data_IF_553573215005
#
_entry.id   IF_553573215005
#
_cell.length_a   1.000
_cell.length_b   1.000
_cell.length_c   1.000
_cell.angle_alpha   90.00
_cell.angle_beta   90.00
_cell.angle_gamma   90.00
#
_symmetry.space_group_name_H-M   'P 1'
#
loop_
_entity.id
_entity.type
_entity.pdbx_description
1 polymer ?
#
# COMPACT_ATOMS: atom_id res chain seq x y z
N UNK A 1 -5.10 1.86 6.36
CA UNK A 1 -5.76 0.80 5.31
C UNK A 1 -5.03 0.21 4.46
N UNK A 2 -5.57 -0.94 4.01
CA UNK A 2 -4.80 -1.75 3.05
C UNK A 2 -5.25 -1.75 1.73
N UNK A 3 -5.11 -0.70 0.64
CA UNK A 3 -5.60 -0.45 -0.36
C UNK A 3 -5.21 -1.60 -1.08
N UNK A 4 -6.26 -2.62 -1.42
CA UNK A 4 -6.13 -3.94 -2.57
C UNK A 4 -5.43 -4.09 -3.73
N UNK A 5 -5.78 -3.11 -4.35
CA UNK A 5 -5.31 -2.57 -5.61
C UNK A 5 -3.43 -2.24 -5.41
N UNK A 6 -3.60 -1.40 -4.99
CA UNK A 6 -2.47 -1.20 -4.65
C UNK A 6 -1.11 -2.61 -3.86
N UNK A 7 -1.73 -3.08 -2.79
CA UNK A 7 -1.14 -4.08 -2.91
C UNK A 7 -0.76 -5.44 -3.64
N UNK A 8 -1.94 -5.68 -4.90
CA UNK A 8 -1.94 -6.36 -5.51
C UNK A 8 -0.54 -6.24 -6.68
N UNK A 9 -0.88 -4.24 -6.97
CA UNK A 9 0.55 -3.85 -8.06
C UNK A 9 1.56 -4.47 -7.30
N UNK A 10 1.94 -3.99 -6.04
CA UNK A 10 3.01 -4.21 -5.53
C UNK A 10 3.80 -5.58 -5.42
N UNK A 11 2.76 -6.59 -4.88
CA UNK A 11 2.64 -7.88 -4.78
C UNK A 11 3.42 -8.30 -6.43
N UNK A 12 3.05 -7.92 -7.96
CA UNK A 12 3.57 -8.60 -9.01
C UNK A 12 4.69 -7.61 -9.19
N UNK A 13 4.80 -6.83 -9.25
CA UNK A 13 5.92 -5.61 -9.29
C UNK A 13 7.19 -6.30 -9.02
N UNK A 14 8.09 -7.09 -8.32
CA UNK A 14 8.77 -7.66 -8.27
C UNK A 14 9.28 -9.04 -9.24
N UNK A 15 8.08 -9.59 -9.81
CA UNK A 15 8.63 -10.69 -10.80
C UNK A 15 8.74 -9.87 -12.53
N UNK A 16 7.57 -8.75 -12.77
CA UNK A 16 7.82 -7.66 -13.91
C UNK A 16 9.44 -7.11 -13.65
N UNK A 17 10.04 -6.26 -12.61
CA UNK A 17 11.31 -5.53 -12.33
C UNK A 17 12.34 -7.22 -12.83
N UNK A 18 12.18 -8.15 -12.28
CA UNK A 18 12.98 -9.66 -12.85
C UNK A 18 12.90 -9.80 -14.46
N UNK A 19 11.72 -9.56 -14.45
CA UNK A 19 11.48 -10.38 -16.27
C UNK A 19 12.00 -9.35 -17.19
N UNK A 20 11.90 -8.10 -16.93
CA UNK A 20 12.73 -7.19 -17.32
C UNK A 20 14.05 -7.32 -17.23
N UNK A 21 15.05 -7.45 -16.36
CA UNK A 21 16.52 -7.63 -16.06
C UNK A 21 16.46 -8.80 -16.84
N UNK A 22 15.59 -10.28 -16.97
CA UNK A 22 16.32 -11.00 -17.69
C UNK A 22 15.81 -10.48 -19.35
N UNK A 23 14.85 -10.21 -19.91
CA UNK A 23 14.65 -9.84 -20.93
C UNK A 23 15.50 -8.93 -21.56
N UNK A 24 16.22 -7.85 -20.45
CA UNK A 24 17.65 -6.58 -21.35
C UNK A 24 18.58 -8.12 -21.22
N UNK A 25 19.05 -8.77 -20.35
CA UNK A 25 20.24 -9.51 -20.47
C UNK A 25 20.55 -10.70 -21.69
N UNK A 26 19.33 -11.06 -22.15
CA UNK A 26 18.61 -11.95 -22.90
C UNK A 26 19.22 -11.14 -24.64
N UNK A 27 19.28 -9.87 -24.44
CA UNK A 27 19.64 -9.57 -25.91
C UNK A 27 20.42 -8.90 -25.67
N UNK A 28 21.28 -8.33 -24.38
CA UNK A 28 22.50 -8.13 -24.74
C UNK A 28 23.20 -9.37 -24.92
N UNK A 29 23.21 -10.23 -24.35
CA UNK A 29 23.63 -11.41 -24.66
C UNK A 29 23.58 -12.45 -26.03
N UNK A 30 22.79 -11.37 -27.05
CA UNK A 30 22.49 -12.18 -28.08
C UNK A 30 21.30 -13.29 -28.10
N UNK A 31 20.98 -14.09 -26.54
CA UNK A 31 19.99 -15.04 -26.56
C UNK A 31 18.50 -14.65 -27.11
N UNK A 32 18.25 -14.49 -28.10
CA UNK A 32 16.77 -14.03 -28.82
C UNK A 32 16.36 -15.28 -28.86
N UNK A 33 16.45 -16.61 -28.89
CA UNK A 33 14.99 -17.74 -28.90
C UNK A 33 14.73 -17.49 -27.35
N UNK A 34 15.01 -16.66 -25.92
CA UNK A 34 14.56 -16.32 -25.15
C UNK A 34 13.34 -15.48 -24.80
N UNK A 35 14.06 -14.42 -25.75
CA UNK A 35 12.65 -13.67 -25.88
C UNK A 35 11.14 -13.84 -26.18
N UNK A 36 11.45 -14.85 -26.81
CA UNK A 36 9.71 -15.86 -27.26
C UNK A 36 8.73 -16.15 -26.35
N UNK A 37 9.74 -16.63 -24.95
CA UNK A 37 8.52 -16.42 -23.92
C UNK A 37 9.13 -15.45 -22.57
N UNK A 38 10.01 -14.26 -22.63
CA UNK A 38 9.97 -13.58 -21.77
C UNK A 38 9.44 -12.25 -21.86
N UNK A 39 8.71 -11.73 -23.45
CA UNK A 39 8.22 -10.99 -23.95
C UNK A 39 6.85 -11.29 -23.65
N UNK A 40 5.89 -11.83 -24.33
CA UNK A 40 4.87 -12.16 -23.46
C UNK A 40 4.42 -12.25 -22.12
N UNK A 41 5.19 -12.80 -21.32
CA UNK A 41 5.58 -13.04 -19.40
C UNK A 41 5.74 -11.95 -19.44
N UNK A 42 6.87 -10.59 -19.65
CA UNK A 42 6.60 -9.83 -19.15
C UNK A 42 5.29 -8.65 -19.45
N UNK A 43 4.66 -8.96 -20.49
CA UNK A 43 4.16 -8.17 -20.98
C UNK A 43 2.80 -8.54 -20.05
N UNK A 44 2.32 -10.02 -19.93
CA UNK A 44 1.58 -10.13 -18.89
C UNK A 44 1.77 -9.46 -17.40
N UNK A 45 2.62 -9.56 -16.88
CA UNK A 45 3.43 -9.01 -15.71
C UNK A 45 3.30 -7.27 -15.63
N UNK A 46 3.26 -6.78 -16.72
CA UNK A 46 2.71 -4.98 -16.67
C UNK A 46 1.70 -4.91 -16.66
N UNK A 47 0.84 -5.64 -17.74
CA UNK A 47 -0.44 -5.44 -17.78
C UNK A 47 -1.27 -5.73 -16.50
N UNK A 48 -0.73 -7.01 -16.03
CA UNK A 48 -1.29 -7.50 -14.55
C UNK A 48 -0.72 -5.78 -13.33
N UNK A 49 0.49 -5.15 -13.47
CA UNK A 49 0.61 -4.26 -12.50
C UNK A 49 -0.47 -2.95 -13.10
N UNK A 50 -0.55 -2.57 -14.23
CA UNK A 50 -1.87 -1.65 -14.62
C UNK A 50 -2.51 -1.86 -14.20
N UNK A 51 -3.44 -2.66 -14.31
CA UNK A 51 -4.67 -3.23 -13.93
C UNK A 51 -4.95 -3.15 -12.43
N UNK A 52 -4.38 -3.69 -11.76
CA UNK A 52 -4.01 -3.81 -10.37
C UNK A 52 -4.13 -2.78 -9.57
N UNK A 53 -3.15 -1.71 -10.15
CA UNK A 53 -2.43 0.06 -9.73
C UNK A 53 -1.57 0.85 -11.04
N UNK A 54 -2.20 2.02 -11.52
CA UNK A 54 -1.24 2.59 -12.21
C UNK A 54 0.27 2.82 -11.85
N UNK A 55 0.32 3.27 -9.94
CA UNK A 55 1.36 3.34 -9.91
C UNK A 55 2.29 2.45 -9.73
N UNK A 56 1.92 1.18 -9.64
CA UNK A 56 2.73 0.01 -9.80
C UNK A 56 3.84 0.15 -11.05
N UNK A 57 3.27 0.18 -12.54
CA UNK A 57 4.09 0.91 -13.41
C UNK A 57 4.95 1.52 -13.29
N UNK A 58 4.64 2.96 -12.23
CA UNK A 58 5.72 3.78 -12.11
C UNK A 58 6.66 3.65 -11.47
N UNK A 59 6.47 2.94 -10.58
CA UNK A 59 7.59 2.00 -9.44
C UNK A 59 8.62 1.53 -10.14
N UNK A 60 8.04 0.09 -10.88
CA UNK A 60 8.86 -0.50 -11.45
C UNK A 60 9.61 0.28 -12.14
N UNK A 61 9.25 1.57 -13.18
CA UNK A 61 10.40 2.33 -13.89
C UNK A 61 11.44 2.95 -12.94
N UNK A 62 11.03 3.04 -11.91
CA UNK A 62 12.00 4.18 -10.84
C UNK A 62 13.37 2.64 -10.61
N UNK A 63 12.66 1.80 -10.60
CA UNK A 63 13.79 0.35 -10.12
C UNK A 63 14.64 0.31 -11.11
N UNK A 64 14.12 0.13 -12.42
CA UNK A 64 14.35 -0.53 -13.83
C UNK A 64 15.43 0.91 -14.30
N UNK A 65 15.14 2.11 -14.64
CA UNK A 65 15.72 2.57 -14.81
C UNK A 65 17.50 2.83 -14.50
N UNK A 66 17.54 2.60 -12.73
CA UNK A 66 19.00 2.70 -12.53
C UNK A 66 19.87 1.43 -13.05
N UNK A 67 19.16 0.25 -13.42
CA UNK A 67 19.10 -0.79 -14.31
C UNK A 67 19.82 -0.67 -15.62
N UNK A 68 19.00 0.16 -16.43
CA UNK A 68 18.68 0.19 -17.85
C UNK A 68 20.33 1.32 -17.76
N UNK A 69 20.45 2.31 -17.15
CA UNK A 69 22.10 3.36 -17.64
C UNK A 69 22.92 2.45 -17.22
N UNK A 70 22.81 1.86 -16.19
CA UNK A 70 24.25 0.57 -15.99
C UNK A 70 24.57 -0.47 -16.88
N UNK A 71 23.03 -0.61 -17.80
CA UNK A 71 23.48 -1.84 -18.64
C UNK A 71 23.84 -0.95 -20.35
N UNK A 72 23.58 0.11 -20.27
CA UNK A 72 23.82 0.95 -21.48
C UNK A 72 25.60 1.22 -21.36
N UNK A 73 26.21 1.36 -20.11
CA UNK A 73 27.77 1.64 -19.80
C UNK A 73 28.36 0.63 -20.35
N UNK A 74 27.54 -0.96 -19.57
CA UNK A 74 27.87 -1.99 -20.22
C UNK A 74 28.13 -2.25 -21.24
N UNK A 75 27.00 -1.98 -22.15
CA UNK A 75 26.95 -2.51 -23.55
C UNK A 75 28.29 -1.54 -24.13
N UNK A 76 28.11 -0.39 -24.00
CA UNK A 76 29.30 0.59 -24.43
C UNK A 76 30.51 0.07 -24.86
N UNK A 77 30.80 -0.38 -23.36
CA UNK A 77 32.25 -0.42 -22.72
C UNK A 77 32.84 -2.24 -24.09
N UNK A 78 31.61 -3.32 -23.79
CA UNK A 78 31.73 -4.33 -24.36
C UNK A 78 31.65 -4.42 -25.67
N UNK A 79 30.59 -4.39 -26.53
CA UNK A 79 30.76 -4.25 -28.07
C UNK A 79 30.91 -2.96 -28.84
N UNK A 80 31.64 -2.25 -28.06
CA UNK A 80 32.16 -0.95 -28.95
C UNK A 80 32.25 -1.11 -30.53
N UNK A 81 31.47 -0.35 -31.52
CA UNK A 81 31.12 -0.77 -32.72
C UNK A 81 30.60 -2.04 -33.97
N UNK A 82 29.51 -2.68 -32.54
CA UNK A 82 29.27 -3.78 -33.58
C UNK A 82 27.83 -3.71 -33.51
N UNK A 83 26.88 -3.96 -34.80
CA UNK A 83 25.74 -4.10 -34.67
C UNK A 83 24.67 -4.72 -33.42
N UNK A 84 25.54 -5.48 -32.88
CA UNK A 84 24.89 -5.82 -31.26
C UNK A 84 24.56 -4.59 -30.58
N UNK A 85 25.69 -3.98 -30.42
CA UNK A 85 26.03 -2.25 -29.79
C UNK A 85 24.41 -1.69 -30.20
N UNK A 86 24.02 -1.47 -31.20
CA UNK A 86 23.51 -0.75 -31.79
C UNK A 86 21.77 -0.96 -31.38
N UNK A 87 21.75 -2.27 -31.66
CA UNK A 87 20.57 -2.94 -31.13
C UNK A 87 20.02 -3.09 -29.70
N UNK A 88 20.70 -3.42 -28.87
CA UNK A 88 21.04 -3.67 -27.35
C UNK A 88 20.72 -2.18 -26.91
N UNK A 89 21.71 -1.25 -27.54
CA UNK A 89 21.46 0.18 -27.09
C UNK A 89 19.79 0.67 -27.72
N UNK A 90 19.41 0.88 -28.43
CA UNK A 90 18.01 0.78 -29.25
C UNK A 90 17.01 0.39 -28.42
N UNK A 91 17.00 -0.88 -28.05
CA UNK A 91 16.28 -1.32 -26.83
C UNK A 91 16.25 -0.97 -25.34
N UNK A 92 17.52 -0.43 -24.55
CA UNK A 92 17.87 0.32 -23.77
C UNK A 92 17.49 1.50 -23.57
N UNK A 93 17.33 2.79 -24.99
CA UNK A 93 16.83 3.64 -25.41
C UNK A 93 15.26 3.45 -24.95
N UNK A 94 14.85 2.44 -25.95
CA UNK A 94 13.39 2.71 -26.09
C UNK A 94 12.74 2.46 -24.43
N UNK A 95 13.04 1.15 -24.00
CA UNK A 95 12.65 0.98 -22.81
C UNK A 95 12.87 2.34 -21.71
N UNK A 96 14.11 2.94 -21.53
CA UNK A 96 13.87 4.31 -20.56
C UNK A 96 12.86 5.87 -21.19
N UNK A 97 12.60 5.73 -22.94
CA UNK A 97 11.73 6.56 -23.12
C UNK A 97 10.06 6.17 -22.70
N UNK A 98 10.17 4.73 -23.03
CA UNK A 98 8.75 3.98 -21.94
C UNK A 98 8.67 4.86 -20.51
N UNK A 99 9.71 3.93 -19.92
CA UNK A 99 9.74 4.91 -18.51
C UNK A 99 9.10 6.18 -18.46
N UNK A 100 10.05 7.19 -19.07
CA UNK A 100 9.57 8.64 -19.04
C UNK A 100 7.84 8.98 -19.28
N UNK A 101 7.23 8.32 -20.59
CA UNK A 101 6.29 8.55 -20.85
C UNK A 101 5.30 7.98 -19.95
N UNK A 102 5.45 6.97 -19.40
CA UNK A 102 4.83 5.89 -18.14
C UNK A 102 4.69 7.20 -17.07
N UNK A 103 5.72 7.78 -16.43
CA UNK A 103 6.07 8.45 -15.68
C UNK A 103 4.73 10.10 -15.77
N UNK A 104 4.80 10.22 -17.04
CA UNK A 104 3.98 11.65 -18.01
C UNK A 104 2.67 10.94 -17.69
N UNK A 105 2.21 10.28 -18.36
CA UNK A 105 1.29 9.54 -18.33
C UNK A 105 0.12 9.31 -17.17
N UNK A 106 0.82 8.65 -16.03
CA UNK A 106 0.49 8.44 -14.91
C UNK A 106 -0.05 9.10 -13.65
N UNK A 107 1.45 10.36 -14.34
CA UNK A 107 1.08 11.61 -13.59
C UNK A 107 -0.34 12.28 -12.68
N UNK A 108 -0.90 11.97 -12.45
CA UNK A 108 -2.33 12.79 -11.73
C UNK A 108 -2.76 14.60 -12.00
N UNK A 109 -3.01 15.41 -12.68
CA UNK A 109 -3.07 16.68 -13.11
C UNK A 109 -3.81 16.75 -11.92
N UNK A 110 -5.38 16.10 -12.01
CA UNK A 110 -6.37 16.68 -11.00
C UNK A 110 -6.35 16.26 -9.25
N UNK A 111 -5.50 15.70 -9.10
CA UNK A 111 -5.29 14.79 -7.68
C UNK A 111 -4.51 16.08 -6.77
N UNK A 112 -4.54 17.11 -7.28
CA UNK A 112 -3.90 18.03 -6.06
C UNK A 112 -4.41 18.13 -4.91
N UNK A 113 -5.72 18.15 -4.54
CA UNK A 113 -6.48 18.58 -3.69
C UNK A 113 -6.62 17.22 -2.48
N UNK A 114 -6.50 16.23 -3.02
CA UNK A 114 -6.25 15.09 -1.25
C UNK A 114 -4.85 14.69 -1.23
N UNK A 115 -3.64 15.62 -0.82
CA UNK A 115 -2.34 15.34 -0.61
C UNK A 115 -1.84 15.37 0.49
N UNK A 116 -0.87 13.79 0.88
CA UNK A 116 -0.91 13.79 2.53
C UNK A 116 0.32 15.34 2.62
N UNK A 117 0.57 15.79 4.33
CA UNK A 117 1.26 16.65 4.71
C UNK A 117 2.25 15.89 4.68
N UNK A 118 3.52 17.35 4.74
CA UNK A 118 4.85 16.23 5.59
C UNK A 118 4.61 16.29 6.93
N UNK A 119 5.12 15.20 7.39
CA UNK A 119 5.19 14.98 9.11
C UNK A 119 5.90 14.60 10.16
N UNK A 120 7.53 14.83 9.55
CA UNK A 120 8.42 15.14 10.03
C UNK A 120 9.63 15.75 9.09
N UNK A 121 10.71 16.01 9.94
CA UNK A 121 11.88 17.09 9.46
C UNK A 121 12.58 16.13 8.33
N UNK A 122 13.10 16.91 7.44
CA UNK A 122 13.95 15.99 6.48
C UNK A 122 15.45 15.39 7.51
N UNK A 123 15.90 16.05 8.25
CA UNK A 123 16.85 14.94 8.53
C UNK A 123 16.08 13.86 9.42
N UNK A 124 15.20 13.90 9.91
CA UNK A 124 14.31 12.91 10.69
C UNK A 124 13.61 12.04 9.35
N UNK A 125 13.85 12.01 8.82
CA UNK A 125 12.86 11.53 7.19
C UNK A 125 14.84 10.65 6.92
N UNK A 126 15.48 11.01 6.28
CA UNK A 126 17.09 10.61 6.54
C UNK A 126 17.38 9.61 7.13
N UNK A 127 17.56 10.01 8.65
CA UNK A 127 17.27 8.88 9.68
C UNK A 127 16.27 7.53 9.61
N UNK A 128 14.98 8.21 9.72
CA UNK A 128 14.19 6.84 9.57
C UNK A 128 14.20 5.83 8.51
N UNK A 129 14.36 6.61 6.98
CA UNK A 129 15.08 6.03 5.87
C UNK A 129 16.17 5.02 6.02
N UNK A 130 17.59 5.62 6.52
CA UNK A 130 18.91 5.12 6.99
C UNK A 130 18.32 3.67 7.85
N UNK A 131 17.96 4.13 8.78
CA UNK A 131 17.83 2.97 9.72
C UNK A 131 15.88 2.00 10.09
N UNK A 132 15.52 2.16 8.63
CA UNK A 132 13.96 1.38 8.05
C UNK A 132 13.05 1.84 9.59
N UNK A 133 13.28 2.93 9.58
CA UNK A 133 11.66 3.43 10.32
C UNK A 133 10.54 4.25 9.72
N UNK A 134 10.44 3.79 8.98
CA UNK A 134 9.63 4.46 8.42
C UNK A 134 7.90 4.25 8.60
N UNK A 135 7.92 4.01 9.40
CA UNK A 135 6.34 3.79 9.90
C UNK A 135 6.43 5.18 11.00
N UNK A 136 7.29 5.56 11.27
CA UNK A 136 7.26 7.07 12.28
C UNK A 136 6.92 8.01 11.46
N UNK A 137 6.65 7.56 9.88
CA UNK A 137 5.98 8.54 9.29
C UNK A 137 4.49 8.65 9.02
N UNK A 138 3.69 8.43 10.26
CA UNK A 138 2.70 8.56 10.82
C UNK A 138 2.02 10.01 11.38
N UNK A 139 0.45 10.54 10.97
CA UNK A 139 0.24 11.27 11.55
C UNK A 139 0.01 11.64 13.07
N UNK A 140 -0.17 10.08 13.05
CA UNK A 140 -0.75 10.13 15.17
C UNK A 140 -0.16 10.26 16.07
N UNK A 141 1.21 10.32 15.37
CA UNK A 141 2.19 11.10 16.07
C UNK A 141 2.92 9.65 17.01
N UNK A 142 2.81 8.53 16.56
CA UNK A 142 3.44 6.92 17.23
C UNK A 142 4.38 6.68 16.62
N UNK A 143 5.35 6.60 17.85
CA UNK A 143 7.06 5.93 18.10
C UNK A 143 7.42 4.43 17.84
N UNK A 144 7.90 3.86 16.54
CA UNK A 144 8.00 2.74 15.88
C UNK A 144 9.96 2.60 16.43
N UNK A 145 10.45 2.05 17.15
CA UNK A 145 11.54 1.07 17.13
C UNK A 145 12.24 0.97 15.44
N UNK A 146 13.37 1.67 14.93
CA UNK A 146 13.80 1.50 13.26
C UNK A 146 14.24 -0.28 13.92
N UNK A 147 14.25 -0.76 12.51
CA UNK A 147 14.87 -2.18 12.12
C UNK A 147 16.63 -1.89 12.08
N UNK A 148 16.89 -1.95 12.75
CA UNK A 148 18.22 -1.31 13.42
C UNK A 148 19.03 -2.53 12.44
N UNK A 149 18.72 -4.03 12.65
CA UNK A 149 19.01 -5.28 11.97
C UNK A 149 19.04 -5.05 10.67
N UNK A 150 18.35 -4.65 10.82
CA UNK A 150 18.02 -4.67 8.84
C UNK A 150 18.71 -3.08 8.32
N UNK A 151 18.77 -2.18 9.01
CA UNK A 151 19.70 -1.47 8.17
C UNK A 151 21.33 -1.58 8.28
N UNK A 152 21.74 -2.44 9.25
CA UNK A 152 22.97 -3.24 9.37
C UNK A 152 23.31 -3.96 7.94
N UNK A 153 22.28 -4.98 8.01
CA UNK A 153 22.54 -6.26 6.73
C UNK A 153 22.21 -5.21 5.53
N UNK A 154 21.47 -4.12 4.97
CA UNK A 154 21.42 -3.30 3.94
C UNK A 154 22.53 -2.55 3.78
N UNK A 155 23.10 -1.82 4.46
CA UNK A 155 24.34 -1.28 4.37
C UNK A 155 25.45 -1.91 4.28
N UNK A 156 25.41 -3.38 5.25
CA UNK A 156 26.82 -4.47 4.88
C UNK A 156 26.76 -4.73 3.46
N UNK A 157 25.34 -5.12 2.82
CA UNK A 157 25.39 -5.46 1.56
C UNK A 157 25.78 -4.70 0.29
N UNK A 158 25.28 -3.39 0.67
CA UNK A 158 25.66 -2.39 -0.37
C UNK A 158 27.31 -1.45 -0.37
N UNK A 159 27.91 -1.67 0.75
CA UNK A 159 29.20 -1.81 1.17
C UNK A 159 30.08 -2.90 0.43
N UNK A 160 29.27 -4.13 0.37
CA UNK A 160 30.07 -5.72 -0.60
C UNK A 160 30.06 -5.12 -1.71
N UNK A 161 28.87 -4.66 -2.31
CA UNK A 161 28.40 -4.56 -3.79
C UNK A 161 29.28 -3.22 -4.19
N UNK A 162 30.11 -2.14 -3.46
CA UNK A 162 30.76 -1.39 -3.81
C UNK A 162 31.99 -1.84 -3.85
N UNK A 163 32.90 -2.69 -2.76
CA UNK A 163 33.59 -3.62 -3.03
C UNK A 163 33.87 -4.36 -3.84
N UNK A 164 33.11 -5.06 -4.23
CA UNK A 164 32.96 -5.74 -5.32
C UNK A 164 32.97 -5.08 -6.78
N UNK A 165 32.83 -3.75 -6.90
CA UNK A 165 32.40 -3.49 -8.17
C UNK A 165 31.32 -3.94 -9.02
N UNK A 166 29.97 -4.38 -8.46
CA UNK A 166 29.15 -5.22 -8.92
C UNK A 166 27.80 -4.75 -9.10
N UNK A 167 26.38 -4.86 -9.60
CA UNK A 167 25.29 -4.50 -9.53
C UNK A 167 24.79 -3.03 -8.51
N UNK A 168 25.96 -2.01 -8.94
CA UNK A 168 25.57 -0.76 -7.92
C UNK A 168 24.18 -0.32 -8.60
N UNK A 169 23.77 -0.95 -9.34
CA UNK A 169 22.08 -0.15 -9.73
C UNK A 169 21.50 -0.34 -8.76
N UNK A 170 21.39 -1.78 -7.71
CA UNK A 170 20.71 -1.88 -6.92
C UNK A 170 20.75 -0.85 -5.90
N UNK A 171 22.24 -0.06 -5.41
CA UNK A 171 22.21 0.65 -4.19
C UNK A 171 21.54 1.99 -4.80
N UNK A 172 21.89 2.21 -6.18
CA UNK A 172 21.30 3.72 -6.81
C UNK A 172 19.36 3.50 -6.59
N UNK A 173 18.77 2.36 -7.05
CA UNK A 173 17.34 1.84 -6.59
C UNK A 173 17.23 2.06 -5.30
N UNK A 174 17.96 1.86 -4.80
CA UNK A 174 17.52 2.22 -3.32
C UNK A 174 17.93 3.13 -2.54
N UNK A 175 18.69 4.08 -3.11
CA UNK A 175 18.45 5.58 -2.34
C UNK A 175 17.88 6.57 -3.46
N UNK A 176 17.21 5.79 -4.77
CA UNK A 176 16.37 6.40 -5.70
C UNK A 176 14.99 6.64 -4.82
N UNK A 177 14.62 5.60 -4.24
CA UNK A 177 13.28 5.21 -4.01
C UNK A 177 13.27 5.43 -2.74
N UNK A 178 14.60 5.60 -1.66
CA UNK A 178 14.41 6.54 -0.35
C UNK A 178 14.70 7.93 -0.84
N UNK A 179 15.31 8.61 -1.67
CA UNK A 179 14.95 10.24 -1.76
C UNK A 179 13.66 10.30 -2.20
N UNK A 180 12.64 9.59 -3.09
CA UNK A 180 11.24 9.88 -2.99
C UNK A 180 10.55 9.55 -1.85
N UNK A 181 10.86 8.71 -0.92
CA UNK A 181 10.37 8.92 0.65
C UNK A 181 10.00 10.01 0.71
N UNK A 182 12.04 10.05 1.45
CA UNK A 182 11.85 11.42 2.10
C UNK A 182 11.43 12.92 1.55
N UNK A 183 11.15 12.87 0.64
CA UNK A 183 10.44 13.67 0.00
C UNK A 183 9.22 13.90 -0.18
N UNK A 184 8.63 12.92 -0.02
CA UNK A 184 6.80 12.65 0.18
C UNK A 184 6.82 12.79 2.26
N UNK A 185 7.88 12.66 2.82
CA UNK A 185 7.48 12.20 4.38
C UNK A 185 7.68 13.51 4.79
N UNK A 186 8.73 14.34 4.39
CA UNK A 186 9.30 15.68 5.32
C UNK A 186 9.00 16.85 4.26
N UNK A 187 9.41 16.87 2.76
CA UNK A 187 8.72 18.08 1.69
C UNK A 187 7.57 18.91 1.68
N UNK A 188 7.60 20.17 1.80
CA UNK A 188 6.41 20.74 2.69
C UNK A 188 5.71 20.97 0.24
N UNK A 189 4.63 20.79 0.62
CA UNK A 189 3.52 21.35 -0.55
C UNK A 189 4.17 22.41 -0.95
N UNK A 190 4.43 21.47 -2.40
CA UNK A 190 4.78 22.58 -3.61
C UNK A 190 4.99 21.82 -4.94
N UNK A 191 5.40 23.18 -5.73
CA UNK A 191 5.83 22.03 -7.68
C UNK A 191 6.42 20.99 -7.62
N UNK A 192 7.46 21.31 -6.83
CA UNK A 192 8.67 20.41 -6.82
C UNK A 192 7.96 19.00 -5.92
N UNK A 193 7.93 18.88 -5.08
CA UNK A 193 7.14 17.81 -4.21
C UNK A 193 5.76 17.14 -5.26
N UNK A 194 5.07 17.79 -5.89
CA UNK A 194 4.24 17.44 -6.50
C UNK A 194 4.95 16.73 -7.97
N UNK A 195 6.05 17.22 -8.29
CA UNK A 195 6.77 16.77 -9.48
C UNK A 195 7.35 15.21 -9.21
N UNK A 196 8.07 15.36 -7.95
CA UNK A 196 8.85 14.28 -7.77
C UNK A 196 7.54 12.61 -6.86
N UNK A 197 6.77 12.83 -6.37
CA UNK A 197 5.57 11.74 -5.75
C UNK A 197 4.33 11.78 -5.92
N UNK A 198 3.78 13.28 -7.08
CA UNK A 198 2.68 13.07 -7.22
C UNK A 198 1.95 11.70 -7.81
N UNK A 199 2.83 10.83 -8.39
CA UNK A 199 2.32 9.17 -8.82
C UNK A 199 1.60 8.34 -7.63
N UNK A 200 2.47 8.58 -6.48
CA UNK A 200 2.07 8.15 -5.74
C UNK A 200 1.20 8.30 -4.52
N UNK A 201 0.20 10.05 -5.24
CA UNK A 201 -0.86 10.39 -4.61
C UNK A 201 0.06 11.79 -3.10
N UNK A 202 1.68 11.64 -3.08
CA UNK A 202 2.23 12.29 -2.11
C UNK A 202 1.99 11.01 -0.83
N UNK A 203 1.77 9.95 -1.00
CA UNK A 203 1.33 8.99 0.28
C UNK A 203 3.13 8.49 0.29
N UNK A 204 3.17 8.63 2.24
CA UNK A 204 5.04 8.23 2.20
C UNK A 204 4.24 6.57 2.96
N UNK A 205 3.38 6.51 3.07
CA UNK A 205 3.09 4.96 3.49
C UNK A 205 3.40 3.94 1.92
N UNK A 206 2.81 5.00 0.92
CA UNK A 206 3.36 3.50 -0.15
C UNK A 206 4.87 3.94 -0.62
N UNK A 207 4.81 4.83 -0.74
CA UNK A 207 6.47 4.65 -1.07
C UNK A 207 7.29 3.79 0.14
N UNK A 208 6.91 3.82 1.09
CA UNK A 208 7.84 3.23 2.47
C UNK A 208 7.69 2.00 1.95
N UNK A 209 6.91 1.07 1.14
CA UNK A 209 6.91 -0.19 0.86
C UNK A 209 7.75 -0.47 -0.23
N UNK A 210 7.92 0.82 -1.24
CA UNK A 210 9.04 0.74 -2.07
C UNK A 210 10.28 0.71 -1.64
N UNK A 211 10.62 1.26 -0.79
CA UNK A 211 11.82 1.21 -0.29
C UNK A 211 12.27 0.03 0.61
N UNK A 212 11.66 -1.13 1.06
CA UNK A 212 11.61 -2.26 1.34
C UNK A 212 12.12 -3.33 0.78
N UNK A 213 11.55 -2.95 -0.92
CA UNK A 213 12.17 -4.48 -1.44
C UNK A 213 13.31 -4.39 -2.03
N UNK A 214 14.01 -2.72 -2.76
CA UNK A 214 15.74 -3.14 -3.04
C UNK A 214 16.58 -3.31 -1.17
N UNK A 215 15.89 -2.61 -0.37
CA UNK A 215 16.61 -3.31 0.81
C UNK A 215 16.54 -4.43 1.50
N UNK A 216 15.80 -5.58 1.06
CA UNK A 216 15.42 -6.66 1.37
C UNK A 216 16.67 -7.22 0.24
N UNK A 217 16.56 -6.98 -0.81
CA UNK A 217 17.71 -7.71 -1.98
C UNK A 217 19.28 -7.09 -1.29
N UNK A 218 19.47 -5.71 -1.03
CA UNK A 218 20.79 -5.49 -0.28
C UNK A 218 20.69 -6.17 1.12
N UNK A 219 20.32 -6.39 2.17
CA UNK A 219 20.08 -7.11 3.45
C UNK A 219 20.21 -8.79 3.42
N UNK A 220 19.38 -9.40 2.51
CA UNK A 220 20.03 -10.53 1.80
C UNK A 220 21.43 -10.73 1.06
N UNK A 221 21.75 -10.08 0.23
CA UNK A 221 23.37 -9.94 -0.17
C UNK A 221 24.17 -9.84 1.22
N UNK A 222 23.67 -8.83 1.98
CA UNK A 222 25.01 -8.29 3.41
C UNK A 222 24.71 -9.63 3.66
N UNK A 223 24.18 -10.31 4.22
CA UNK A 223 23.94 -11.46 5.05
C UNK A 223 25.16 -12.70 4.45
N UNK A 224 24.64 -12.59 3.00
CA UNK A 224 25.05 -14.04 2.25
C UNK A 224 26.79 -13.69 2.38
N UNK A 225 27.13 -12.36 2.10
CA UNK A 225 28.51 -11.88 2.38
C UNK A 225 28.93 -12.16 3.79
N UNK A 226 28.49 -11.58 4.58
CA UNK A 226 28.65 -12.42 6.38
C UNK A 226 29.10 -13.92 6.56
N UNK A 227 28.39 -14.44 6.43
CA UNK A 227 27.89 -16.12 6.45
C UNK A 227 29.61 -16.66 5.37
N UNK A 228 29.74 -16.28 4.15
CA UNK A 228 30.30 -16.40 3.28
C UNK A 228 32.12 -16.45 3.91
N UNK A 229 31.98 -15.18 4.54
CA UNK A 229 33.37 -14.62 5.33
C UNK A 229 33.73 -15.00 6.56
N UNK A 230 32.55 -15.32 7.15
CA UNK A 230 32.55 -16.78 8.58
C UNK A 230 33.19 -18.10 8.17
N UNK A 231 32.30 -18.36 7.05
CA UNK A 231 33.02 -20.27 6.64
C UNK A 231 34.10 -19.90 5.98
N UNK A 232 34.96 -19.08 4.90
CA UNK A 232 35.75 -19.07 4.75
C UNK A 232 37.03 -19.04 6.10
N UNK A 233 36.72 -18.50 6.99
CA UNK A 233 37.56 -18.07 8.66
C UNK A 233 37.60 -19.22 9.18
N UNK A 234 36.42 -20.28 8.75
CA UNK A 234 36.19 -21.57 9.56
C UNK A 234 36.92 -22.54 8.98
N UNK A 235 36.93 -22.57 7.90
CA UNK A 235 37.73 -23.52 6.83
C UNK A 235 39.19 -23.18 6.86
N UNK A 236 39.68 -22.18 6.84
CA UNK A 236 41.15 -21.98 6.46
C UNK A 236 41.61 -22.24 7.62
N UNK A 237 40.99 -22.50 9.09
CA UNK A 237 41.60 -23.36 10.50
C UNK A 237 41.34 -24.63 10.42
N UNK A 238 40.27 -25.11 9.38
CA UNK A 238 40.09 -26.87 9.75
C UNK A 238 40.30 -27.16 8.50
N UNK A 239 41.92 -27.83 7.77
CA UNK A 239 42.90 -27.74 7.06
C UNK A 239 42.64 -28.80 6.38
N UNK A 240 41.89 -29.90 7.01
CA UNK A 240 41.51 -31.49 6.89
C UNK A 240 40.11 -31.77 6.10
N UNK A 241 39.12 -30.71 5.51
CA UNK A 241 37.58 -30.56 5.23
C UNK A 241 37.84 -30.31 3.75
N UNK A 242 38.49 -30.90 2.98
CA UNK A 242 38.53 -30.90 1.63
C UNK A 242 37.17 -32.01 1.10
N UNK A 243 36.69 -32.63 1.78
CA UNK A 243 35.15 -33.68 1.89
C UNK A 243 34.05 -32.90 1.12
N UNK A 244 32.88 -33.11 -0.09
CA UNK A 244 31.87 -32.77 -0.38
C UNK A 244 30.99 -32.66 0.80
N UNK A 245 31.20 -33.31 1.43
CA UNK A 245 30.17 -33.48 2.40
C UNK A 245 30.10 -32.70 3.58
N UNK A 246 31.34 -32.15 4.14
CA UNK A 246 31.18 -30.85 5.20
C UNK A 246 31.14 -29.37 4.36
N UNK A 247 31.40 -29.14 3.14
CA UNK A 247 30.88 -28.39 2.68
C UNK A 247 28.89 -28.61 2.29
N UNK A 248 28.54 -29.44 2.19
CA UNK A 248 27.14 -29.62 2.33
C UNK A 248 26.66 -29.51 4.17
N UNK A 249 27.33 -29.86 5.32
CA UNK A 249 26.84 -29.48 6.84
C UNK A 249 27.03 -27.70 6.57
N UNK A 250 28.24 -27.22 6.21
CA UNK A 250 28.29 -26.31 5.95
C UNK A 250 27.22 -25.28 5.66
N UNK A 251 26.76 -25.35 4.46
CA UNK A 251 25.57 -24.80 4.04
C UNK A 251 24.32 -24.98 4.83
N UNK A 252 23.82 -26.30 4.86
CA UNK A 252 22.91 -26.64 6.49
C UNK A 252 23.30 -25.82 7.43
N UNK A 253 24.25 -25.60 8.15
CA UNK A 253 24.60 -25.00 9.27
C UNK A 253 24.13 -23.76 9.08
N UNK A 254 24.83 -23.26 8.18
CA UNK A 254 24.57 -21.29 7.78
C UNK A 254 23.33 -21.47 7.31
N UNK A 255 22.12 -22.25 6.69
CA UNK A 255 20.58 -21.78 6.47
C UNK A 255 20.01 -21.82 7.98
N UNK A 256 20.05 -23.27 8.52
CA UNK A 256 20.08 -22.91 10.52
C UNK A 256 19.99 -21.67 10.73
N UNK A 257 21.37 -21.28 10.63
CA UNK A 257 21.70 -20.21 11.41
C UNK A 257 21.00 -18.82 10.71
N UNK A 258 21.14 -18.50 9.89
CA UNK A 258 19.62 -17.60 8.72
C UNK A 258 18.30 -18.21 9.21
N UNK A 259 18.07 -19.13 9.60
CA UNK A 259 16.71 -19.18 9.88
C UNK A 259 16.11 -19.18 11.71
N UNK A 260 17.43 -18.93 12.25
CA UNK A 260 17.59 -18.76 13.53
C UNK A 260 17.56 -17.48 13.66
N UNK A 261 18.25 -16.77 13.13
CA UNK A 261 18.21 -14.95 12.93
C UNK A 261 17.39 -14.25 12.96
N UNK A 262 16.59 -15.11 11.32
CA UNK A 262 15.14 -14.43 10.99
C UNK A 262 13.87 -14.88 12.30
N UNK A 263 13.80 -16.00 12.70
CA UNK A 263 13.37 -16.21 14.15
C UNK A 263 13.37 -15.32 15.46
N UNK A 264 14.69 -14.68 15.46
CA UNK A 264 15.02 -13.46 16.38
C UNK A 264 14.52 -12.23 15.92
N UNK A 265 14.66 -11.73 14.89
CA UNK A 265 14.42 -10.74 14.01
C UNK A 265 12.92 -10.85 13.70
N UNK A 266 11.96 -12.02 13.94
CA UNK A 266 10.79 -11.49 13.95
C UNK A 266 10.02 -11.03 15.15
N UNK A 267 10.59 -11.35 16.27
CA UNK A 267 10.44 -11.29 17.78
C UNK A 267 10.74 -9.81 18.12
N UNK A 268 11.78 -9.13 17.41
CA UNK A 268 12.06 -7.58 17.79
C UNK A 268 10.83 -6.48 18.01
N UNK A 269 11.51 -5.67 19.24
CA UNK A 269 10.15 -4.66 19.65
C UNK A 269 9.52 -3.77 18.24
N UNK A 270 10.39 -3.48 16.96
CA UNK A 270 9.69 -2.99 15.93
C UNK A 270 8.53 -3.75 15.27
N UNK A 271 8.65 -5.19 15.12
CA UNK A 271 7.88 -6.16 14.90
C UNK A 271 6.43 -5.51 15.33
N UNK A 272 6.90 -6.45 17.16
CA UNK A 272 5.99 -6.28 17.59
C UNK A 272 4.91 -5.47 18.26
N UNK A 273 5.50 -3.75 17.51
CA UNK A 273 4.80 -2.67 17.51
C UNK A 273 3.82 -2.28 16.65
N UNK A 274 5.01 -2.90 15.76
CA UNK A 274 4.16 -2.86 14.13
C UNK A 274 2.57 -3.84 14.24
N UNK A 275 3.21 -5.18 14.45
CA UNK A 275 2.08 -6.23 14.84
C UNK A 275 0.66 -5.38 15.98
N UNK A 276 0.94 -5.00 16.71
CA UNK A 276 0.04 -4.46 17.68
C UNK A 276 -0.93 -2.97 16.76
N UNK A 277 0.24 -2.36 16.42
CA UNK A 277 -0.54 -1.25 15.55
C UNK A 277 -1.76 -1.49 14.49
N UNK A 278 -1.21 -2.60 14.00
CA UNK A 278 -1.86 -3.15 12.65
C UNK A 278 -2.78 -4.14 13.01
N UNK A 279 -2.97 -4.80 14.39
CA UNK A 279 -3.81 -5.47 14.56
C UNK A 279 -5.05 -4.42 15.68
N UNK A 280 -4.74 -3.59 16.15
CA UNK A 280 -5.78 -2.61 16.78
C UNK A 280 -6.95 -1.88 15.58
N UNK A 281 -6.45 -1.82 14.36
CA UNK A 281 -7.14 -1.35 13.02
C UNK A 281 -8.21 -2.48 12.49
N UNK A 282 -7.72 -3.97 13.00
CA UNK A 282 -8.71 -4.82 12.28
C UNK A 282 -9.40 -5.61 13.75
N UNK A 283 -8.99 -5.23 15.05
CA UNK A 283 -10.01 -5.72 15.83
C UNK A 283 -11.44 -5.10 16.10
N UNK A 284 -12.45 -6.19 16.65
CA UNK A 284 -13.63 -5.08 16.75
C UNK A 284 -13.93 -4.98 18.38
N UNK A 285 -13.33 -4.02 18.84
CA UNK A 285 -13.29 -3.92 20.47
C UNK A 285 -14.46 -2.47 20.08
N UNK A 286 -14.82 -2.02 21.69
CA UNK A 286 -15.91 -0.91 21.31
C UNK A 286 -15.30 0.24 21.16
N UNK A 287 -13.72 0.55 21.45
CA UNK A 287 -13.21 1.66 20.30
C UNK A 287 -12.56 1.28 19.27
N UNK A 288 -12.62 0.18 18.49
CA UNK A 288 -12.57 0.27 17.08
C UNK A 288 -13.11 1.43 16.38
N UNK A 289 -11.99 2.25 15.26
CA UNK A 289 -12.41 3.17 14.70
C UNK A 289 -13.69 3.00 13.38
N UNK A 290 -12.75 1.60 12.70
CA UNK A 290 -14.11 1.15 11.61
C UNK A 290 -15.18 0.82 11.94
N UNK A 291 -15.27 -0.31 12.94
CA UNK A 291 -16.40 -0.82 13.27
C UNK A 291 -16.07 -1.15 14.88
N UNK A 292 -16.78 -0.71 15.70
CA UNK A 292 -16.70 -1.02 16.92
C UNK A 292 -17.58 -2.30 17.42
N UNK A 293 -17.46 -3.00 18.94
CA UNK A 293 -18.13 -3.93 19.22
C UNK A 293 -19.73 -4.10 18.92
N UNK A 294 -20.33 -2.76 19.59
CA UNK A 294 -21.64 -2.35 19.37
C UNK A 294 -22.01 -1.80 18.08
N UNK A 295 -21.48 -1.53 17.08
CA UNK A 295 -22.12 -1.06 15.75
C UNK A 295 -21.90 -2.82 14.73
N UNK A 296 -20.92 -3.92 15.38
CA UNK A 296 -21.03 -5.19 14.51
C UNK A 296 -21.50 -5.75 15.10
N UNK A 297 -22.40 -5.96 16.64
CA UNK A 297 -23.65 -6.05 16.82
C UNK A 297 -24.90 -6.16 16.02
N UNK A 298 -24.76 -4.64 15.95
CA UNK A 298 -26.32 -3.82 15.09
C UNK A 298 -26.65 -4.88 14.18
N UNK A 299 -25.04 -4.86 13.15
CA UNK A 299 -24.98 -5.24 11.99
C UNK A 299 -25.82 -6.52 11.83
N UNK A 300 -24.84 -7.29 12.68
CA UNK A 300 -25.46 -9.28 12.65
C UNK A 300 -26.87 -9.05 12.78
N UNK A 301 -27.43 -8.24 13.76
CA UNK A 301 -28.77 -8.65 13.91
C UNK A 301 -30.15 -7.66 12.76
N UNK A 302 -29.37 -7.03 11.83
CA UNK A 302 -30.38 -5.90 10.93
C UNK A 302 -30.99 -7.64 9.96
N UNK A 303 -30.10 -8.58 9.50
CA UNK A 303 -31.23 -9.69 8.93
C UNK A 303 -32.25 -9.98 9.25
N UNK A 304 -32.44 -10.14 10.94
CA UNK A 304 -33.69 -10.22 11.65
C UNK A 304 -35.23 -9.68 11.55
N UNK A 305 -34.94 -7.94 11.24
CA UNK A 305 -35.89 -6.96 10.96
C UNK A 305 -35.95 -6.32 9.58
N UNK A 306 -35.01 -6.17 8.66
CA UNK A 306 -34.47 -5.49 7.83
C UNK A 306 -35.18 -6.60 6.51
N UNK A 307 -36.34 -6.58 5.66
CA UNK A 307 -36.11 -7.02 4.54
C UNK A 307 -35.46 -7.09 3.44
N UNK A 308 -34.65 -8.43 2.54
CA UNK A 308 -33.80 -8.05 1.78
C UNK A 308 -34.13 -7.37 0.57
N UNK A 309 -35.36 -6.91 0.49
CA UNK A 309 -35.74 -5.71 -0.84
C UNK A 309 -35.11 -4.21 -0.27
N UNK A 310 -35.67 -4.04 0.86
CA UNK A 310 -35.44 -2.77 1.88
C UNK A 310 -34.27 -2.10 1.66
N UNK A 311 -34.02 -1.07 1.87
CA UNK A 311 -32.72 0.29 1.73
C UNK A 311 -32.76 0.68 3.10
N UNK A 312 -31.36 0.70 3.38
CA UNK A 312 -31.18 1.59 4.59
C UNK A 312 -30.26 2.94 4.46
N UNK A 313 -31.24 3.84 5.42
CA UNK A 313 -30.80 4.90 5.40
C UNK A 313 -29.09 4.91 6.13
N UNK A 314 -28.38 5.41 5.43
CA UNK A 314 -26.78 5.27 6.58
C UNK A 314 -25.60 6.93 6.22
N UNK A 315 -25.12 6.74 6.85
CA UNK A 315 -23.90 7.78 6.82
C UNK A 315 -22.50 7.05 6.21
N UNK A 316 -22.38 7.30 5.11
CA UNK A 316 -21.30 6.61 4.66
C UNK A 316 -19.69 6.30 5.32
N UNK A 317 -19.89 7.97 5.87
CA UNK A 317 -18.47 8.29 6.93
C UNK A 317 -18.14 7.03 8.14
N UNK A 318 -19.47 6.40 8.07
CA UNK A 318 -18.75 5.61 9.70
C UNK A 318 -19.27 4.07 9.32
N UNK A 319 -18.73 3.08 9.90
CA UNK A 319 -18.80 1.86 9.81
C UNK A 319 -20.13 0.31 8.77
N UNK A 320 -20.98 2.22 8.98
CA UNK A 320 -22.37 1.11 8.15
C UNK A 320 -22.25 0.79 6.86
N UNK A 321 -21.57 0.96 5.65
CA UNK A 321 -21.06 0.74 4.52
C UNK A 321 -20.58 -1.23 4.53
N UNK A 322 -19.94 -1.23 5.77
CA UNK A 322 -19.64 -2.79 6.30
C UNK A 322 -21.68 -3.95 5.64
N UNK A 323 -22.43 -2.91 6.26
CA UNK A 323 -23.59 -3.96 6.47
C UNK A 323 -24.27 -4.46 5.12
N UNK A 324 -23.75 -4.04 3.87
CA UNK A 324 -23.54 -4.27 2.57
C UNK A 324 -22.75 -5.67 2.63
N UNK A 325 -21.77 -5.45 2.57
CA UNK A 325 -20.47 -6.77 2.85
C UNK A 325 -20.72 -7.76 3.44
N UNK A 326 -20.72 -8.00 4.72
CA UNK A 326 -21.73 -8.48 5.75
C UNK A 326 -22.84 -9.39 6.18
N UNK A 327 -23.71 -8.48 5.71
CA UNK A 327 -25.11 -9.02 5.65
C UNK A 327 -26.00 -8.79 4.50
N UNK A 328 -25.42 -8.23 3.89
CA UNK A 328 -26.00 -8.42 2.04
C UNK A 328 -27.36 -7.75 2.24
N UNK A 329 -27.57 -6.36 2.84
CA UNK A 329 -28.42 -5.50 2.65
C UNK A 329 -28.03 -4.17 2.28
N UNK A 330 -29.10 -3.60 1.43
CA UNK A 330 -29.01 -2.57 0.05
C UNK A 330 -29.32 -0.99 1.62
N UNK A 331 -28.07 -0.13 0.82
CA UNK A 331 -28.00 1.27 1.74
C UNK A 331 -28.11 2.39 0.44
N UNK A 332 -28.12 3.70 1.55
CA UNK A 332 -28.57 4.29 0.66
C UNK A 332 -27.06 5.52 0.14
N UNK A 333 -25.63 4.74 1.24
CA UNK A 333 -24.68 5.08 0.95
C UNK A 333 -23.48 3.89 1.15
N UNK A 334 -23.05 3.53 0.15
CA UNK A 334 -22.02 2.14 0.29
C UNK A 334 -20.60 2.71 0.05
N UNK A 335 -20.25 3.83 0.33
CA UNK A 335 -18.94 4.23 0.19
C UNK A 335 -18.96 5.87 0.48
N UNK A 336 -17.89 6.28 1.47
CA UNK A 336 -18.17 7.45 1.52
C UNK A 336 -17.04 8.44 0.66
N UNK A 337 -16.59 8.36 -0.59
CA UNK A 337 -16.22 8.81 -1.60
C UNK A 337 -17.01 8.92 -2.68
N UNK A 338 -17.99 8.09 -2.55
CA UNK A 338 -19.33 7.98 -3.69
C UNK A 338 -19.55 8.96 -4.00
N UNK A 339 -20.24 9.64 -5.05
CA UNK A 339 -21.32 11.04 -5.19
C UNK A 339 -22.58 10.60 -4.52
N UNK A 340 -22.63 11.10 -3.80
CA UNK A 340 -24.04 10.82 -3.00
C UNK A 340 -25.42 10.65 -4.17
N UNK A 341 -26.26 9.86 -4.23
CA UNK A 341 -27.80 9.63 -4.90
C UNK A 341 -28.03 11.18 -4.57
N UNK A 342 -28.39 12.19 -5.67
CA UNK A 342 -29.28 12.82 -5.47
C UNK A 342 -30.56 13.54 -4.75
N UNK A 343 -31.24 11.98 -5.03
CA UNK A 343 -32.45 11.24 -4.88
C UNK A 343 -32.84 11.07 -3.29
N UNK A 344 -31.15 10.71 -2.65
CA UNK A 344 -31.84 11.02 -1.11
C UNK A 344 -31.47 11.76 -0.32
N UNK A 345 -31.26 13.14 -0.78
CA UNK A 345 -31.14 14.23 -0.20
C UNK A 345 -31.92 14.93 1.04
N UNK A 346 -33.40 14.74 0.47
CA UNK A 346 -34.22 15.48 1.59
C UNK A 346 -34.03 14.19 2.51
N UNK A 347 -33.51 12.79 2.48
CA UNK A 347 -33.50 11.70 3.48
C UNK A 347 -32.20 12.48 4.38
N UNK A 348 -30.99 12.60 3.90
CA UNK A 348 -29.61 12.72 4.60
C UNK A 348 -29.88 14.38 5.11
N UNK A 349 -30.55 15.33 4.72
CA UNK A 349 -30.68 16.38 5.51
C UNK A 349 -32.07 16.69 6.07
N UNK A 350 -33.00 15.92 5.80
CA UNK A 350 -34.26 16.89 6.44
C UNK A 350 -35.11 15.68 7.25
N UNK A 351 -34.01 14.14 7.04
CA UNK A 351 -35.00 12.87 8.27
C UNK A 351 -35.84 13.66 9.51
N UNK A 352 -35.06 14.37 10.43
CA UNK A 352 -35.75 14.78 11.51
C UNK A 352 -36.81 15.64 11.42
N UNK A 353 -36.70 15.98 9.88
CA UNK A 353 -38.49 16.89 9.91
C UNK A 353 -39.09 16.58 9.23
N UNK A 354 -39.58 14.90 8.74
CA UNK A 354 -40.18 14.10 8.23
C UNK A 354 -41.91 14.08 8.83
N UNK A 355 -41.66 14.52 9.90
CA UNK A 355 -43.65 14.96 10.33
C UNK A 355 -43.91 16.34 9.81
N UNK A 356 -43.38 16.92 9.49
CA UNK A 356 -43.75 17.97 8.90
C UNK A 356 -43.53 18.17 7.16
N UNK A 357 -42.75 18.01 7.08
CA UNK A 357 -41.78 17.62 5.36
C UNK A 357 -42.67 16.66 4.70
N UNK A 358 -43.25 16.42 3.71
CA UNK A 358 -44.20 15.53 3.04
C UNK A 358 -43.16 14.72 1.92
N UNK A 359 -42.05 15.85 1.48
CA UNK A 359 -40.54 15.51 0.42
C UNK A 359 -40.15 14.55 1.41
N UNK A 360 -39.79 14.40 2.61
CA UNK A 360 -38.70 13.23 2.75
C UNK A 360 -39.64 11.66 3.28
N UNK A 361 -40.86 11.43 3.23
CA UNK A 361 -41.85 10.42 3.52
C UNK A 361 -42.31 10.09 2.20
N UNK A 362 -41.85 11.07 0.96
CA UNK A 362 -42.16 10.68 -0.53
C UNK A 362 -41.28 9.96 -0.85
N UNK A 363 -39.75 10.54 -0.42
CA UNK A 363 -38.59 9.83 -1.08
C UNK A 363 -38.35 8.73 -0.23
N UNK A 364 -38.98 8.39 1.24
CA UNK A 364 -38.74 7.46 1.59
C UNK A 364 -39.83 6.23 1.37
N UNK A 365 -41.00 6.23 0.65
CA UNK A 365 -41.89 5.24 0.36
C UNK A 365 -41.52 5.05 -1.26
N UNK A 366 -41.30 6.79 -1.49
CA UNK A 366 -40.91 5.83 -3.16
C UNK A 366 -39.62 4.97 -3.37
N UNK A 367 -38.88 5.06 -2.56
CA UNK A 367 -37.53 4.42 -2.68
C UNK A 367 -37.26 3.38 -1.82
N UNK A 368 -38.55 2.71 -1.10
CA UNK A 368 -38.45 1.74 0.25
C UNK A 368 -36.98 1.88 1.15
N UNK A 369 -37.04 2.87 1.81
CA UNK A 369 -35.92 3.43 2.44
C UNK A 369 -36.66 3.71 3.82
N UNK A 370 -37.43 2.95 4.57
CA UNK A 370 -37.91 2.71 5.74
C UNK A 370 -37.02 1.93 7.03
N UNK A 371 -36.00 2.26 6.87
CA UNK A 371 -34.92 2.06 7.74
C UNK A 371 -34.11 3.05 7.85
N UNK A 372 -33.04 3.38 8.95
CA UNK A 372 -32.48 3.98 9.35
C UNK A 372 -31.65 3.62 10.49
N UNK A 373 -29.93 3.17 10.45
CA UNK A 373 -28.48 3.06 11.06
C UNK A 373 -27.98 4.25 11.61
N UNK A 374 -28.00 4.12 13.39
CA UNK A 374 -27.31 5.11 13.52
C UNK A 374 -25.69 4.44 14.21
N UNK A 375 -25.22 4.82 13.36
CA UNK A 375 -23.53 4.72 13.95
C UNK A 375 -23.05 6.04 14.23
N UNK A 376 -22.32 6.13 15.73
CA UNK A 376 -21.68 7.46 16.35
C UNK A 376 -20.00 7.83 15.93
N UNK A 377 -19.33 7.02 15.08
CA UNK A 377 -17.71 7.41 15.25
C UNK A 377 -17.45 7.41 13.46
N UNK A 378 -18.40 8.89 13.11
CA UNK A 378 -17.27 8.96 11.33
C UNK A 378 -16.06 9.21 11.69
N UNK A 379 -15.91 8.64 10.50
CA UNK A 379 -14.17 8.66 10.31
C UNK A 379 -13.57 9.56 9.75
N UNK A 380 -13.17 10.83 10.59
CA UNK A 380 -12.79 11.83 10.30
C UNK A 380 -12.09 12.93 8.94
N UNK A 381 -12.57 12.91 7.69
CA UNK A 381 -11.82 13.26 6.71
C UNK A 381 -12.36 14.63 6.99
N UNK A 382 -12.88 15.33 7.84
CA UNK A 382 -13.50 16.58 7.03
C UNK A 382 -14.87 16.98 7.64
N UNK A 383 -15.38 18.31 8.07
CA UNK A 383 -16.47 18.75 8.34
C UNK A 383 -17.12 18.82 7.38
N UNK A 384 -16.65 19.42 6.62
CA UNK A 384 -17.90 19.53 5.14
C UNK A 384 -18.43 18.26 4.95
N UNK A 385 -17.64 17.16 5.10
CA UNK A 385 -18.34 15.91 4.12
C UNK A 385 -19.06 15.35 5.13
N UNK A 386 -19.16 15.82 6.43
CA UNK A 386 -20.51 15.12 7.50
C UNK A 386 -21.82 16.09 7.20
N UNK A 387 -21.55 17.03 7.09
CA UNK A 387 -23.10 18.16 7.20
C UNK A 387 -24.39 17.99 6.00
N UNK A 388 -23.98 17.05 5.07
CA UNK A 388 -24.84 16.66 4.26
C UNK A 388 -25.88 15.54 5.26
N UNK A 389 -25.54 15.14 6.06
CA UNK A 389 -25.75 14.17 7.10
C UNK A 389 -26.45 14.20 8.26
N UNK A 390 -26.62 15.45 8.59
CA UNK A 390 -27.05 15.91 9.66
C UNK A 390 -28.23 15.86 10.69
N UNK A 391 -29.42 15.91 9.03
CA UNK A 391 -30.69 15.84 9.25
C UNK A 391 -31.01 14.08 9.77
N UNK A 392 -30.06 13.28 9.69
CA UNK A 392 -31.11 11.77 9.95
C UNK A 392 -30.05 11.49 11.50
N UNK A 393 -29.08 12.10 11.85
CA UNK A 393 -28.17 12.21 13.16
C UNK A 393 -28.93 12.49 14.24
N UNK A 394 -29.57 13.91 13.57
CA UNK A 394 -30.82 14.80 15.01
C UNK A 394 -31.90 14.13 14.92
N UNK A 395 -32.53 12.75 14.05
CA UNK A 395 -33.95 12.34 13.80
C UNK A 395 -34.00 11.35 14.57
N UNK A 396 -32.81 10.90 15.35
CA UNK A 396 -33.00 9.95 16.95
C UNK A 396 -33.57 10.39 17.79
N UNK A 397 -33.58 11.94 17.92
CA UNK A 397 -33.85 12.32 19.21
C UNK A 397 -35.41 12.91 18.74
N UNK A 398 -35.78 13.34 17.83
CA UNK A 398 -37.06 14.33 17.37
C UNK A 398 -38.27 13.45 17.55
N UNK A 399 -38.27 12.38 17.80
CA UNK A 399 -38.92 11.01 17.93
C UNK A 399 -40.17 10.92 16.31
N UNK A 400 -39.38 11.00 15.11
CA UNK A 400 -39.31 10.45 13.86
C UNK A 400 -39.20 8.95 13.43
N UNK A 401 -37.76 8.09 14.63
CA UNK A 401 -37.77 7.32 14.11
C UNK A 401 -37.97 6.12 15.52
N UNK A 402 -38.35 4.81 14.93
CA UNK A 402 -39.00 4.14 16.58
C UNK A 402 -37.93 2.96 16.74
N UNK A 403 -37.08 2.72 17.71
CA UNK A 403 -35.80 1.60 17.85
C UNK A 403 -36.44 0.16 17.53
N UNK A 404 -35.41 0.01 16.94
CA UNK A 404 -35.79 -1.50 17.08
C UNK A 404 -34.73 -2.47 17.04
N UNK A 405 -33.69 -2.13 17.06
CA UNK A 405 -32.64 -2.85 17.88
C UNK A 405 -31.05 -1.85 18.22
N UNK A 406 -30.99 -1.91 19.47
CA UNK A 406 -30.24 -1.13 19.97
C UNK A 406 -28.89 -1.86 20.78
N UNK A 407 -27.52 -1.51 20.37
CA UNK A 407 -26.33 -1.95 20.95
C UNK A 407 -25.41 -0.47 21.65
N UNK A 408 -25.34 -0.32 22.86
CA UNK A 408 -24.69 1.01 23.35
C UNK A 408 -25.84 1.82 22.98
N UNK A 409 -25.04 3.13 22.46
CA UNK A 409 -25.49 4.19 21.38
C UNK A 409 -25.68 4.20 19.78
N UNK A 410 -25.15 2.55 19.65
CA UNK A 410 -25.73 2.36 17.61
C UNK A 410 -27.16 1.97 17.99
N UNK A 411 -27.76 1.47 16.82
CA UNK A 411 -29.13 1.71 16.87
C UNK A 411 -29.34 1.24 15.26
N UNK A 412 -30.40 0.48 15.00
CA UNK A 412 -31.29 0.32 13.88
C UNK A 412 -32.72 0.51 14.39
N UNK A 413 -32.98 1.36 13.38
CA UNK A 413 -34.03 2.59 13.61
C UNK A 413 -35.65 2.27 11.82
N UNK A 414 -36.58 1.56 12.63
CA UNK A 414 -37.36 2.12 11.76
C UNK A 414 -37.73 3.59 11.75
N UNK A 415 -38.08 4.06 10.17
CA UNK A 415 -38.75 5.78 9.90
C UNK A 415 -40.20 5.57 10.24
N UNK A 416 -41.02 5.09 11.06
CA UNK A 416 -42.23 5.58 11.95
C UNK A 416 -42.77 6.70 11.00
N UNK A 417 -42.34 7.66 11.29
CA UNK A 417 -43.18 9.17 10.96
C UNK A 417 -43.50 8.79 9.09
N UNK A 418 -43.21 7.96 8.85
CA UNK A 418 -43.34 8.01 7.13
C UNK A 418 -44.54 6.67 7.11
N UNK A 419 -45.07 5.99 8.16
CA UNK A 419 -45.33 4.85 8.29
C UNK A 419 -47.31 5.28 7.82
N UNK A 420 -47.72 5.69 6.84
CA UNK A 420 -49.02 6.27 6.85
C UNK A 420 -49.90 5.33 5.71
#
# INVERSE_FOLDING_TARGET
GVLYPNLIGYAVMPAAIALIILTVRAVVKGRYQKLWTLIPTLLLGLIGCALAHPNALVSVAVFVVPFLLAMIGKVVRTYRKSRQTAIAGGIILAALATCVAVWYMIRPGEFASNTWTSVMSEGEAVYQFLFFGLENANQLGDKFEPSYIMAFLTLWGAGYLIYKRRNLWIITSWILVGYLWVISASVERGPFRMLMVSPWYTDHFRLATLVVLPGVILSGIGLGAIVQSVLKFVLARLPRVNDTRYTQVLLVASAVIVLVAAGFTSRTQAVHDATLAVSKEYRIEPSSVIVSSDEMNVIEHIPDYVPQGDIIANNPWDGSPYIYSLVHRNLTGYHFDFKTDEKYRPIYKHLKDAKTDPEVCKVVNENNVHWYVHFKNPLNFGPDAQNLYDGMSDAVENGVLTPVYTSGEMGLYRISACDS
#
